data_IF_729284211782
#
_entry.id   IF_729284211782
#
_cell.length_a   1.000
_cell.length_b   1.000
_cell.length_c   1.000
_cell.angle_alpha   90.00
_cell.angle_beta   90.00
_cell.angle_gamma   90.00
#
_symmetry.space_group_name_H-M   'P 1'
#
loop_
_entity.id
_entity.type
_entity.pdbx_description
1 polymer ?
#
# COMPACT_ATOMS: atom_id res chain seq x y z
N UNK A 1 -22.49 -90.40 11.55
CA UNK A 1 -22.33 -89.76 12.67
C UNK A 1 -21.78 -88.51 12.67
N UNK A 2 -21.94 -87.43 13.00
CA UNK A 2 -21.02 -86.33 13.33
C UNK A 2 -21.73 -85.37 12.11
N UNK A 3 -23.17 -84.18 12.38
CA UNK A 3 -22.97 -82.74 12.02
C UNK A 3 -21.80 -81.81 12.44
N UNK A 4 -21.85 -81.05 11.41
CA UNK A 4 -21.24 -79.73 12.06
C UNK A 4 -21.50 -78.34 11.21
N UNK A 5 -22.57 -77.68 11.78
CA UNK A 5 -22.78 -76.15 11.24
C UNK A 5 -21.96 -75.09 11.65
N UNK A 6 -21.46 -74.75 10.62
CA UNK A 6 -20.68 -73.16 11.16
C UNK A 6 -20.87 -72.10 11.32
N UNK A 7 -22.06 -71.05 12.14
CA UNK A 7 -22.62 -69.90 12.34
C UNK A 7 -21.40 -69.01 11.78
N UNK A 8 -21.49 -67.71 10.68
CA UNK A 8 -20.56 -67.22 10.51
C UNK A 8 -20.92 -65.28 11.40
N UNK A 9 -20.49 -64.88 12.24
CA UNK A 9 -20.82 -63.65 12.63
C UNK A 9 -21.19 -62.67 11.78
N UNK A 10 -22.08 -61.46 12.12
CA UNK A 10 -22.72 -60.45 11.48
C UNK A 10 -21.71 -59.21 12.13
N UNK A 11 -20.49 -58.51 11.66
CA UNK A 11 -19.97 -57.37 12.28
C UNK A 11 -20.58 -56.12 12.06
N UNK A 12 -21.36 -55.58 12.40
CA UNK A 12 -22.14 -54.12 11.68
C UNK A 12 -21.19 -53.28 12.40
N UNK A 13 -20.88 -52.55 11.75
CA UNK A 13 -19.52 -51.47 11.51
C UNK A 13 -20.22 -49.97 10.98
N UNK A 14 -20.73 -49.14 11.81
CA UNK A 14 -21.32 -47.72 11.48
C UNK A 14 -19.71 -46.48 11.43
N UNK A 15 -19.50 -46.11 10.81
CA UNK A 15 -18.85 -44.72 10.70
C UNK A 15 -19.63 -44.12 9.89
N UNK A 16 -19.70 -42.77 10.26
CA UNK A 16 -20.37 -41.79 9.99
C UNK A 16 -19.52 -40.50 9.55
N UNK A 17 -19.51 -39.35 8.43
CA UNK A 17 -18.97 -38.20 8.32
C UNK A 17 -18.61 -38.28 7.18
N UNK A 18 -19.66 -37.20 6.38
CA UNK A 18 -19.29 -36.52 4.81
C UNK A 18 -18.24 -35.84 4.90
N UNK A 19 -17.42 -36.35 3.31
CA UNK A 19 -16.41 -35.68 2.79
C UNK A 19 -16.87 -34.24 2.30
N UNK A 20 -16.70 -32.86 2.91
CA UNK A 20 -16.16 -32.30 2.25
C UNK A 20 -15.30 -32.03 1.03
N UNK A 21 -15.95 -32.09 -0.24
CA UNK A 21 -15.06 -32.13 -1.54
C UNK A 21 -13.88 -30.99 -1.43
N UNK A 22 -13.45 -30.53 -1.24
CA UNK A 22 -12.55 -29.78 -0.89
C UNK A 22 -11.69 -29.59 -2.50
N UNK A 23 -12.19 -29.23 -3.36
CA UNK A 23 -11.24 -28.52 -4.56
C UNK A 23 -9.84 -27.71 -4.33
N UNK A 24 -8.94 -28.36 -4.72
CA UNK A 24 -7.29 -27.91 -4.32
C UNK A 24 -7.37 -26.54 -5.42
N UNK A 25 -7.76 -25.59 -4.97
CA UNK A 25 -7.32 -24.46 -5.89
C UNK A 25 -5.82 -24.64 -6.97
N UNK A 26 -6.29 -24.66 -8.29
CA UNK A 26 -5.22 -25.17 -8.95
C UNK A 26 -4.58 -23.85 -9.48
N UNK A 27 -3.41 -23.56 -8.80
CA UNK A 27 -2.71 -22.31 -9.28
C UNK A 27 -2.03 -22.71 -11.19
N UNK A 28 -3.03 -21.82 -11.89
CA UNK A 28 -2.43 -21.63 -13.11
C UNK A 28 -1.39 -20.54 -13.21
N UNK A 29 -0.56 -21.45 -13.71
CA UNK A 29 0.69 -20.39 -14.02
C UNK A 29 0.40 -20.32 -15.38
N UNK A 30 1.14 -18.99 -15.77
CA UNK A 30 1.09 -18.23 -16.97
C UNK A 30 -0.46 -17.27 -17.42
N UNK A 31 -0.40 -16.29 -16.96
CA UNK A 31 -1.18 -15.28 -17.62
C UNK A 31 -0.56 -13.94 -17.74
N UNK A 32 -0.60 -12.71 -18.62
CA UNK A 32 -0.45 -11.80 -18.23
C UNK A 32 -1.16 -11.20 -16.75
N UNK A 33 -0.52 -11.32 -15.24
CA UNK A 33 -1.32 -11.05 -14.54
C UNK A 33 -2.15 -10.07 -14.38
N UNK A 34 -3.68 -9.86 -14.06
CA UNK A 34 -4.61 -9.40 -14.02
C UNK A 34 -5.05 -9.00 -12.91
N UNK A 35 -5.24 -7.61 -12.23
CA UNK A 35 -5.46 -7.33 -11.08
C UNK A 35 -6.46 -7.83 -10.06
N UNK A 36 -6.12 -8.40 -9.28
CA UNK A 36 -6.76 -9.46 -8.38
C UNK A 36 -7.12 -8.95 -6.75
N UNK A 37 -8.67 -8.57 -6.88
CA UNK A 37 -9.04 -8.41 -5.38
C UNK A 37 -8.44 -9.35 -4.02
N UNK A 38 -7.67 -9.06 -2.99
CA UNK A 38 -7.31 -9.55 -2.19
C UNK A 38 -8.72 -9.61 -1.15
N UNK A 39 -8.75 -8.77 -0.91
CA UNK A 39 -10.14 -8.20 0.40
C UNK A 39 -10.66 -6.97 0.01
N UNK A 40 -11.91 -7.06 -0.20
CA UNK A 40 -13.36 -5.85 -0.17
C UNK A 40 -14.10 -6.18 0.73
N UNK A 41 -15.09 -5.45 1.52
CA UNK A 41 -15.98 -5.21 1.82
C UNK A 41 -16.59 -3.71 2.46
N UNK A 42 -17.73 -3.75 3.53
CA UNK A 42 -18.41 -2.86 3.63
C UNK A 42 -18.17 -2.01 5.28
N UNK A 43 -16.93 -2.91 5.87
CA UNK A 43 -16.85 -2.80 6.79
C UNK A 43 -15.24 -3.44 7.09
N UNK A 44 -14.29 -2.67 7.21
CA UNK A 44 -13.11 -2.42 7.58
C UNK A 44 -12.79 -2.12 9.35
N UNK A 45 -11.34 -2.38 10.17
CA UNK A 45 -11.21 -1.84 11.23
C UNK A 45 -10.80 -1.12 10.75
N UNK A 46 -10.43 -0.41 9.95
CA UNK A 46 -9.96 1.46 9.70
C UNK A 46 -10.85 2.23 9.62
N UNK A 47 -10.87 2.99 10.49
CA UNK A 47 -11.92 3.72 10.68
C UNK A 47 -12.13 5.16 9.94
N UNK A 48 -10.73 5.47 9.91
CA UNK A 48 -9.88 6.77 9.17
C UNK A 48 -9.97 6.62 7.52
N UNK A 49 -10.41 7.28 6.17
CA UNK A 49 -9.83 7.53 5.05
C UNK A 49 -8.34 7.30 5.04
N UNK A 50 -7.47 6.00 4.35
CA UNK A 50 -6.02 6.13 4.40
C UNK A 50 -6.08 5.09 2.80
N UNK A 51 -4.94 5.41 2.27
CA UNK A 51 -4.10 4.82 1.57
C UNK A 51 -2.93 3.89 1.53
N UNK A 52 -2.74 2.70 1.29
CA UNK A 52 -1.32 2.33 1.60
C UNK A 52 -0.85 1.12 0.13
N UNK A 53 0.36 1.31 0.04
CA UNK A 53 1.19 0.89 -1.61
C UNK A 53 2.26 0.34 -0.77
N UNK A 54 1.76 -1.28 -0.67
CA UNK A 54 2.86 -1.98 -0.39
C UNK A 54 3.82 -2.54 -1.29
N UNK A 55 5.22 -2.04 -1.84
CA UNK A 55 5.96 -2.59 -2.47
C UNK A 55 7.09 -3.81 -2.36
N UNK A 56 6.96 -4.19 -0.85
CA UNK A 56 7.91 -5.37 0.13
C UNK A 56 7.02 -6.00 0.98
N UNK A 57 7.51 -6.83 1.25
CA UNK A 57 6.82 -8.16 2.41
C UNK A 57 6.64 -6.75 3.92
N UNK A 58 7.90 -6.18 4.04
CA UNK A 58 7.67 -5.22 5.14
C UNK A 58 6.45 -4.24 5.56
N UNK A 59 6.63 -3.40 4.39
CA UNK A 59 5.31 -2.55 4.09
C UNK A 59 3.55 -3.16 4.04
N UNK A 60 3.49 -4.62 3.57
CA UNK A 60 2.81 -5.73 3.40
C UNK A 60 2.52 -6.28 4.82
N UNK A 61 3.45 -6.51 5.54
CA UNK A 61 3.18 -6.87 7.11
C UNK A 61 2.77 -6.41 7.36
N UNK A 62 2.97 -5.21 7.60
CA UNK A 62 2.27 -3.71 8.25
C UNK A 62 1.17 -3.60 7.82
N UNK A 63 0.72 -3.15 6.97
CA UNK A 63 -0.80 -3.47 6.39
C UNK A 63 -1.74 -4.54 6.92
N UNK A 64 -1.45 -5.83 6.68
CA UNK A 64 -1.93 -7.12 7.28
C UNK A 64 -2.17 -6.83 9.00
N UNK A 65 -1.20 -6.19 9.79
CA UNK A 65 -1.41 -6.20 10.76
C UNK A 65 -2.76 -4.61 11.02
N UNK A 66 -3.04 -4.26 10.05
CA UNK A 66 -4.33 -3.45 10.35
C UNK A 66 -5.37 -4.17 9.84
N UNK A 67 -5.35 -4.95 8.80
CA UNK A 67 -6.77 -5.54 8.67
C UNK A 67 -6.46 -7.21 8.33
N UNK A 68 -7.71 -8.04 9.32
CA UNK A 68 -7.42 -9.81 9.52
C UNK A 68 -7.99 -9.93 8.26
N UNK A 69 -7.36 -11.37 8.00
CA UNK A 69 -8.00 -11.99 6.74
C UNK A 69 -7.41 -11.93 5.42
N UNK A 70 -6.06 -10.63 5.29
CA UNK A 70 -4.85 -10.54 4.52
C UNK A 70 -4.25 -12.12 3.87
N UNK A 71 -3.86 -12.38 3.02
CA UNK A 71 -3.40 -14.07 2.96
C UNK A 71 -2.20 -13.55 2.61
N UNK A 72 -1.02 -14.04 3.26
CA UNK A 72 0.19 -14.23 3.10
C UNK A 72 0.55 -14.06 1.66
N UNK A 73 1.58 -13.36 1.47
CA UNK A 73 2.59 -13.45 0.02
C UNK A 73 4.20 -13.06 0.61
N UNK A 74 5.49 -13.73 -0.50
CA UNK A 74 6.12 -14.11 -0.54
C UNK A 74 6.81 -12.93 -0.75
N UNK A 75 7.90 -12.47 -0.51
CA UNK A 75 9.03 -11.35 -1.12
C UNK A 75 9.23 -11.21 -2.22
N UNK A 76 9.45 -12.76 -3.24
CA UNK A 76 8.66 -12.93 -4.78
C UNK A 76 7.57 -12.19 -5.50
N UNK A 77 6.87 -12.34 -4.72
CA UNK A 77 5.37 -11.75 -5.32
C UNK A 77 5.86 -10.14 -5.93
N UNK A 78 6.37 -9.77 -4.77
CA UNK A 78 6.97 -8.00 -5.20
C UNK A 78 7.45 -7.73 -5.73
N UNK A 79 8.45 -8.88 -6.34
CA UNK A 79 9.58 -8.86 -7.30
C UNK A 79 8.62 -7.68 -8.99
N UNK A 80 7.41 -8.38 -8.70
CA UNK A 80 6.47 -7.90 -10.15
C UNK A 80 4.78 -7.59 -9.86
N UNK A 81 4.28 -7.06 -8.11
CA UNK A 81 3.33 -6.91 -8.41
C UNK A 81 3.51 -5.98 -7.09
N UNK A 82 2.36 -5.18 -6.73
CA UNK A 82 2.36 -4.62 -5.86
C UNK A 82 0.74 -4.94 -4.90
N UNK A 83 0.71 -4.36 -3.87
CA UNK A 83 -0.61 -4.29 -3.07
C UNK A 83 -0.61 -2.99 -3.01
N UNK A 84 -2.23 -2.52 -3.58
CA UNK A 84 -2.85 -1.44 -3.57
C UNK A 84 -4.20 -1.27 -2.38
N UNK A 85 -4.12 -0.83 -1.33
CA UNK A 85 -5.21 -0.47 -0.27
C UNK A 85 -5.69 0.55 0.21
N UNK A 86 -7.22 0.82 -0.09
CA UNK A 86 -8.05 1.86 -0.27
C UNK A 86 -9.14 1.33 0.78
N UNK A 87 -8.85 2.65 2.35
CA UNK A 87 -9.85 2.67 3.21
C UNK A 87 -10.71 3.87 2.81
N UNK A 88 -12.04 3.91 2.86
CA UNK A 88 -12.88 4.74 2.74
C UNK A 88 -12.85 5.81 4.00
N UNK A 89 -12.79 5.26 5.60
CA UNK A 89 -13.16 5.46 6.58
C UNK A 89 -14.98 5.51 6.56
N UNK A 90 -15.32 5.85 8.32
CA UNK A 90 -16.48 5.66 8.75
C UNK A 90 -17.50 6.20 7.76
N UNK A 91 -18.77 5.64 7.05
CA UNK A 91 -19.66 6.35 6.26
C UNK A 91 -21.01 6.21 7.28
N UNK A 92 -21.85 7.15 7.44
CA UNK A 92 -23.14 6.87 8.08
C UNK A 92 -23.97 6.06 7.34
N UNK A 93 -24.31 5.62 6.35
CA UNK A 93 -25.17 4.83 6.00
C UNK A 93 -24.24 3.62 4.92
N UNK A 94 -24.76 2.26 4.39
CA UNK A 94 -24.69 1.72 3.39
C UNK A 94 -24.32 2.12 2.29
N UNK A 95 -24.29 1.62 1.23
CA UNK A 95 -24.25 1.95 0.08
C UNK A 95 -22.74 2.29 -0.88
N UNK A 96 -22.30 2.60 0.00
CA UNK A 96 -20.28 2.94 -0.57
C UNK A 96 -19.62 1.96 -0.89
N UNK A 97 -18.84 2.29 -1.98
CA UNK A 97 -18.20 1.61 -2.15
C UNK A 97 -16.83 2.23 -2.42
N UNK A 98 -15.56 1.36 -2.88
CA UNK A 98 -13.90 1.68 -2.97
C UNK A 98 -13.91 1.03 -4.89
N UNK A 99 -13.36 1.84 -5.54
CA UNK A 99 -12.91 1.38 -6.82
C UNK A 99 -11.61 2.00 -6.84
N UNK A 100 -10.64 0.85 -7.54
CA UNK A 100 -9.41 1.07 -7.84
C UNK A 100 -9.47 0.17 -9.09
N UNK A 101 -8.84 1.17 -10.33
CA UNK A 101 -8.29 1.23 -11.59
C UNK A 101 -7.10 1.34 -11.82
N UNK A 102 -6.22 0.71 -12.31
CA UNK A 102 -5.01 1.09 -13.13
C UNK A 102 -5.49 0.56 -14.49
N UNK A 103 -4.44 1.67 -15.42
CA UNK A 103 -4.06 1.83 -16.75
C UNK A 103 -2.64 1.13 -17.04
N UNK A 104 -1.84 1.12 -16.20
CA UNK A 104 -0.60 0.37 -16.70
C UNK A 104 0.40 1.25 -16.24
N UNK A 105 -0.14 2.71 -15.90
CA UNK A 105 0.41 3.77 -16.06
C UNK A 105 0.80 4.62 -14.27
N UNK A 106 -0.62 4.85 -14.14
CA UNK A 106 -1.34 5.16 -13.11
C UNK A 106 -2.31 4.52 -12.34
N UNK A 107 -2.61 4.77 -11.00
CA UNK A 107 -3.50 4.15 -10.36
C UNK A 107 -4.86 5.37 -9.75
N UNK A 108 -6.09 4.72 -10.34
CA UNK A 108 -7.04 5.58 -9.89
C UNK A 108 -7.62 4.82 -8.79
N UNK A 109 -8.21 5.91 -7.37
CA UNK A 109 -8.76 5.29 -6.68
C UNK A 109 -10.06 5.57 -6.15
N UNK A 110 -11.34 5.83 -6.32
CA UNK A 110 -12.36 6.22 -6.16
C UNK A 110 -13.32 5.66 -5.65
N UNK A 111 -14.02 6.80 -4.61
CA UNK A 111 -15.72 6.45 -3.85
C UNK A 111 -16.97 6.47 -4.70
N UNK A 112 -17.41 5.74 -4.83
CA UNK A 112 -18.93 5.57 -5.31
C UNK A 112 -19.88 5.35 -4.24
N UNK A 113 -20.81 6.18 -3.70
CA UNK A 113 -21.38 6.84 -2.92
C UNK A 113 -23.33 6.17 -3.81
N UNK A 114 -24.14 5.61 -2.61
CA UNK A 114 -25.37 5.51 -3.03
C UNK A 114 -25.56 6.51 -4.76
N UNK A 115 -26.84 6.29 -4.80
CA UNK A 115 -27.65 6.98 -6.04
C UNK A 115 -28.22 8.22 -5.08
N UNK A 116 -28.64 9.32 -5.18
CA UNK A 116 -29.37 10.21 -4.44
C UNK A 116 -30.79 10.15 -3.46
N UNK A 117 -31.57 9.13 -4.38
CA UNK A 117 -32.84 8.53 -4.26
C UNK A 117 -33.02 7.23 -3.80
N UNK A 118 -31.59 6.22 -3.36
CA UNK A 118 -31.80 4.97 -3.30
C UNK A 118 -31.83 4.91 -1.90
N UNK A 119 -32.98 4.09 -1.22
CA UNK A 119 -33.24 3.81 -0.13
C UNK A 119 -31.94 2.67 0.21
N UNK A 120 -30.95 3.69 1.49
CA UNK A 120 -30.12 2.54 2.11
C UNK A 120 -30.40 2.29 3.35
N UNK A 121 -29.46 1.41 3.91
CA UNK A 121 -29.53 1.03 4.99
C UNK A 121 -29.12 1.89 5.96
N UNK A 122 -29.15 2.57 6.95
CA UNK A 122 -28.87 3.63 8.01
C UNK A 122 -28.03 3.00 9.55
N UNK A 123 -26.90 2.50 8.88
CA UNK A 123 -25.78 1.57 9.53
C UNK A 123 -24.07 2.20 8.89
N UNK A 124 -23.50 2.52 9.99
CA UNK A 124 -22.38 2.60 10.39
C UNK A 124 -21.55 1.70 9.03
N UNK A 125 -21.15 2.37 8.52
CA UNK A 125 -19.74 1.55 7.68
C UNK A 125 -18.68 2.12 7.41
N UNK A 126 -17.56 1.31 7.17
CA UNK A 126 -15.97 1.62 6.99
C UNK A 126 -15.64 1.01 5.60
N UNK A 127 -16.08 1.66 4.47
CA UNK A 127 -15.94 0.66 3.51
C UNK A 127 -14.22 0.76 2.85
N UNK A 128 -13.87 -0.83 2.27
CA UNK A 128 -12.85 -0.90 1.71
C UNK A 128 -12.31 -1.49 0.43
N UNK A 129 -11.34 -1.86 0.14
CA UNK A 129 -10.87 -2.85 -1.00
C UNK A 129 -9.42 -2.65 -1.12
N UNK A 130 -8.93 -3.85 -1.21
CA UNK A 130 -7.05 -4.12 -1.48
C UNK A 130 -6.89 -4.99 -2.49
N UNK A 131 -5.99 -4.66 -3.18
CA UNK A 131 -5.59 -5.50 -4.32
C UNK A 131 -4.60 -5.54 -4.76
N UNK A 132 -4.22 -6.80 -5.49
CA UNK A 132 -2.82 -6.61 -6.16
C UNK A 132 -2.70 -7.12 -7.10
N UNK A 133 -1.66 -6.21 -8.06
CA UNK A 133 -1.71 -5.66 -9.47
C UNK A 133 -0.40 -5.70 -9.82
N UNK A 134 0.00 -5.96 -11.26
CA UNK A 134 1.53 -5.95 -11.59
C UNK A 134 1.79 -4.94 -12.12
N UNK A 135 3.46 -4.83 -11.54
CA UNK A 135 3.59 -3.37 -11.71
C UNK A 135 5.59 -3.29 -11.69
N UNK A 136 5.64 -2.86 -12.72
CA UNK A 136 6.89 -3.09 -12.73
C UNK A 136 8.10 -2.46 -11.62
N UNK A 137 9.39 -3.31 -10.87
CA UNK A 137 9.59 -2.39 -9.74
C UNK A 137 10.38 -1.49 -9.64
N UNK A 138 10.80 -1.26 -10.96
CA UNK A 138 11.82 0.10 -11.22
C UNK A 138 10.82 1.38 -11.46
N UNK A 139 9.35 1.12 -12.02
CA UNK A 139 8.06 2.27 -12.11
C UNK A 139 7.87 3.20 -11.25
N UNK A 140 7.87 4.28 -11.09
CA UNK A 140 7.26 5.05 -9.58
C UNK A 140 5.26 4.57 -9.81
N UNK A 141 5.03 4.33 -9.11
CA UNK A 141 3.58 4.18 -8.18
C UNK A 141 3.12 5.41 -8.28
N UNK A 142 2.01 6.15 -9.66
CA UNK A 142 1.32 7.07 -9.75
C UNK A 142 0.01 6.84 -9.18
N UNK A 143 -0.58 7.59 -7.52
CA UNK A 143 -1.46 7.69 -7.29
C UNK A 143 -2.54 8.53 -7.89
N UNK A 144 -3.90 8.46 -8.42
CA UNK A 144 -4.70 9.74 -8.69
C UNK A 144 -5.61 8.99 -7.69
N UNK A 145 -6.15 9.79 -6.31
CA UNK A 145 -6.91 9.70 -5.55
C UNK A 145 -8.00 10.76 -5.65
N UNK A 146 -9.33 10.09 -5.65
CA UNK A 146 -10.26 11.52 -5.59
C UNK A 146 -10.64 12.02 -4.41
N UNK A 147 -11.45 12.72 -4.16
CA UNK A 147 -11.79 14.00 -3.75
C UNK A 147 -12.26 13.40 -1.77
N UNK A 148 -12.59 12.36 -1.57
CA UNK A 148 -12.80 11.34 -0.41
C UNK A 148 -11.36 11.32 0.30
N UNK A 149 -10.22 11.09 -0.76
CA UNK A 149 -9.02 10.77 0.31
C UNK A 149 -8.13 12.14 -0.25
N UNK A 150 -8.24 12.92 -1.23
CA UNK A 150 -7.20 14.14 -0.85
C UNK A 150 -7.43 15.04 0.51
N UNK A 151 -9.17 14.76 0.64
CA UNK A 151 -9.28 15.79 1.69
C UNK A 151 -8.33 15.51 3.08
N UNK A 152 -8.53 14.16 3.26
CA UNK A 152 -7.71 13.29 4.42
C UNK A 152 -6.40 13.04 4.20
N UNK A 153 -5.99 13.68 3.23
CA UNK A 153 -3.86 13.53 2.89
C UNK A 153 -3.80 15.22 3.91
N UNK A 154 -2.84 15.49 4.48
CA UNK A 154 -1.63 16.25 4.74
C UNK A 154 -1.01 16.88 3.81
N UNK A 155 -1.51 18.71 3.16
CA UNK A 155 -0.42 18.88 2.08
C UNK A 155 1.17 19.43 2.89
N UNK A 156 2.10 19.03 2.46
CA UNK A 156 3.57 19.68 2.62
C UNK A 156 3.88 20.40 1.46
N UNK A 157 4.54 21.51 1.59
CA UNK A 157 5.48 22.29 0.98
C UNK A 157 7.14 21.99 1.27
N UNK A 158 7.47 21.55 -0.27
CA UNK A 158 9.38 21.26 0.56
C UNK A 158 9.94 22.52 0.59
N UNK A 159 11.03 22.83 1.41
CA UNK A 159 11.27 23.85 1.80
C UNK A 159 13.09 24.01 1.28
N UNK A 160 13.15 23.17 1.06
CA UNK A 160 14.54 22.73 0.58
C UNK A 160 14.54 21.38 -0.20
N UNK A 161 15.22 21.02 -0.79
CA UNK A 161 15.60 19.19 -1.77
C UNK A 161 16.69 19.40 -2.64
N UNK A 162 17.77 18.97 -1.84
CA UNK A 162 18.84 18.33 -2.85
C UNK A 162 18.82 16.99 -3.72
N UNK A 163 19.20 16.60 -4.61
CA UNK A 163 19.48 15.39 -5.24
C UNK A 163 20.57 14.98 -5.83
N UNK A 164 21.71 14.43 -5.43
CA UNK A 164 22.66 14.17 -6.53
C UNK A 164 23.03 12.65 -6.68
N UNK A 165 23.02 12.99 -7.95
CA UNK A 165 22.94 11.65 -9.24
C UNK A 165 24.89 11.00 -9.04
N UNK A 166 25.49 10.02 -8.85
CA UNK A 166 26.88 9.90 -9.16
C UNK A 166 26.62 8.41 -9.91
N UNK A 167 27.67 8.21 -10.83
CA UNK A 167 28.08 6.98 -11.71
C UNK A 167 28.39 6.82 -12.81
N UNK A 168 28.43 5.89 -13.52
CA UNK A 168 28.71 5.38 -14.70
C UNK A 168 30.06 5.58 -15.38
N UNK A 169 30.49 5.18 -16.70
CA UNK A 169 31.68 4.37 -16.99
C UNK A 169 32.56 5.63 -16.37
N UNK A 170 32.26 7.14 -16.62
CA UNK A 170 32.94 8.49 -17.10
C UNK A 170 32.84 9.19 -15.26
N UNK A 171 32.33 8.27 -14.72
CA UNK A 171 32.33 8.80 -13.23
C UNK A 171 31.52 10.32 -13.18
N UNK A 172 29.96 10.39 -13.71
CA UNK A 172 29.73 11.71 -14.12
C UNK A 172 29.05 11.77 -12.28
N UNK A 173 28.67 13.01 -12.12
CA UNK A 173 28.00 13.52 -10.64
C UNK A 173 27.61 14.60 -11.15
N UNK A 174 26.15 14.79 -10.90
CA UNK A 174 25.05 15.99 -11.08
C UNK A 174 24.17 16.36 -10.11
N UNK A 175 23.84 17.29 -9.35
CA UNK A 175 23.07 18.05 -8.44
C UNK A 175 22.07 19.01 -8.86
N UNK A 176 20.59 18.57 -8.50
CA UNK A 176 19.67 19.05 -8.65
C UNK A 176 18.89 19.57 -7.41
N UNK A 177 18.47 20.43 -7.53
CA UNK A 177 17.19 21.07 -6.79
C UNK A 177 16.11 20.43 -6.87
N UNK A 178 15.03 19.84 -5.86
CA UNK A 178 13.53 19.22 -5.62
C UNK A 178 12.92 20.67 -4.99
N UNK A 179 11.81 20.85 -6.06
CA UNK A 179 11.33 21.90 -5.38
C UNK A 179 9.76 20.82 -5.57
N UNK A 180 8.05 21.98 -4.71
CA UNK A 180 7.14 20.89 -4.74
C UNK A 180 6.34 20.76 -3.70
N UNK A 181 5.58 19.66 -3.90
CA UNK A 181 4.64 19.16 -2.92
C UNK A 181 4.67 17.99 -2.44
N UNK A 182 4.32 17.39 -0.97
CA UNK A 182 4.02 16.18 -0.45
C UNK A 182 2.38 16.21 0.16
N UNK A 183 1.75 14.90 -0.24
CA UNK A 183 0.97 15.37 0.35
C UNK A 183 0.62 13.11 1.43
N UNK A 184 0.45 13.44 2.59
CA UNK A 184 0.99 12.61 3.55
C UNK A 184 -0.43 12.21 4.04
N UNK A 185 -0.62 10.69 4.49
CA UNK A 185 -1.73 10.11 4.95
C UNK A 185 -0.97 9.38 6.13
N UNK A 186 -1.04 9.51 7.48
CA UNK A 186 -1.13 7.92 8.27
C UNK A 186 -2.21 7.11 8.95
N UNK A 187 -1.79 6.21 9.21
CA UNK A 187 -2.17 5.13 9.99
C UNK A 187 -2.02 4.17 10.73
N UNK A 188 -2.17 4.49 12.05
CA UNK A 188 -0.84 3.55 12.95
C UNK A 188 0.90 3.80 12.97
N UNK A 189 1.22 2.42 12.69
CA UNK A 189 2.44 2.67 12.08
C UNK A 189 2.90 2.91 10.78
N UNK A 190 2.01 3.37 9.90
CA UNK A 190 2.23 3.53 8.45
C UNK A 190 2.09 4.95 8.21
N UNK A 191 2.89 5.39 7.38
CA UNK A 191 2.61 6.69 6.86
C UNK A 191 2.43 6.74 5.01
N UNK A 192 2.32 7.42 4.00
CA UNK A 192 1.52 6.99 3.23
C UNK A 192 2.10 8.55 2.10
N UNK A 193 3.04 8.79 1.50
CA UNK A 193 3.43 9.85 1.04
C UNK A 193 3.15 9.64 -0.54
N UNK A 194 2.62 11.00 -1.11
CA UNK A 194 2.54 11.24 -2.59
C UNK A 194 3.47 12.66 -3.33
N UNK A 195 4.46 12.00 -3.37
CA UNK A 195 5.46 12.88 -4.09
C UNK A 195 5.28 13.85 -5.36
N UNK A 196 5.07 15.04 -5.34
CA UNK A 196 4.75 16.21 -6.54
C UNK A 196 5.66 16.74 -6.74
N UNK A 197 6.67 16.34 -6.78
CA UNK A 197 8.18 17.11 -6.96
C UNK A 197 8.73 17.79 -8.97
N UNK A 198 9.29 18.57 -8.48
CA UNK A 198 9.67 19.91 -9.51
C UNK A 198 11.44 18.85 -9.69
N UNK A 199 12.20 18.92 -10.85
CA UNK A 199 13.57 18.21 -11.02
C UNK A 199 13.70 18.78 -12.35
N UNK A 200 15.31 19.09 -12.38
CA UNK A 200 15.57 19.55 -13.63
C UNK A 200 15.05 19.50 -14.96
N UNK A 201 14.74 18.10 -15.30
CA UNK A 201 14.57 17.15 -16.71
C UNK A 201 13.13 16.83 -16.69
N UNK A 202 12.09 16.92 -15.19
CA UNK A 202 10.70 16.49 -15.16
C UNK A 202 10.49 16.67 -13.67
N UNK A 203 8.52 16.94 -14.17
CA UNK A 203 8.28 16.40 -12.67
C UNK A 203 8.45 15.23 -12.21
N UNK A 204 8.42 14.88 -10.95
CA UNK A 204 8.72 13.04 -10.27
C UNK A 204 7.41 13.12 -9.71
N UNK A 205 6.63 12.07 -10.06
CA UNK A 205 5.13 11.68 -9.52
C UNK A 205 5.59 10.17 -8.55
N UNK A 206 5.25 10.24 -7.77
CA UNK A 206 5.50 8.92 -7.00
C UNK A 206 4.63 8.70 -5.92
N UNK A 207 4.46 7.34 -5.47
CA UNK A 207 3.66 7.25 -4.43
C UNK A 207 4.32 5.85 -3.50
N UNK A 208 4.69 6.14 -2.44
CA UNK A 208 4.76 4.86 -1.35
C UNK A 208 4.27 5.09 0.24
N UNK A 209 4.47 3.84 0.45
CA UNK A 209 4.11 3.58 1.98
C UNK A 209 4.97 2.78 2.70
N UNK A 210 5.66 4.05 3.86
CA UNK A 210 6.49 3.52 4.83
C UNK A 210 6.15 2.79 6.31
N UNK A 211 6.33 2.67 7.26
CA UNK A 211 6.56 2.61 8.19
C UNK A 211 7.23 3.73 9.33
N UNK A 212 5.86 4.18 10.32
CA UNK A 212 6.46 5.46 11.43
C UNK A 212 6.28 4.85 12.58
N UNK A 213 7.43 5.52 13.27
CA UNK A 213 7.58 4.93 14.57
C UNK A 213 7.25 5.99 15.28
N UNK A 214 6.56 5.26 16.28
CA UNK A 214 6.38 6.61 17.95
C UNK A 214 6.82 7.52 18.20
N UNK A 215 8.37 7.70 17.70
CA UNK A 215 9.12 8.44 18.03
C UNK A 215 9.16 9.84 16.92
N UNK A 216 8.27 9.54 15.83
CA UNK A 216 8.16 10.03 14.38
C UNK A 216 9.13 9.55 13.23
N UNK A 217 9.84 8.64 13.22
CA UNK A 217 10.94 8.05 12.63
C UNK A 217 9.99 7.15 11.20
N UNK A 218 10.50 7.74 10.14
CA UNK A 218 10.02 7.14 8.48
C UNK A 218 11.10 6.60 8.25
N UNK A 219 9.86 5.47 7.84
CA UNK A 219 11.30 4.55 6.68
C UNK A 219 10.42 3.75 5.31
N UNK A 220 10.75 4.56 4.21
CA UNK A 220 10.21 4.34 2.94
C UNK A 220 11.24 2.99 2.17
N UNK A 221 10.65 2.11 2.15
CA UNK A 221 11.81 0.82 1.35
C UNK A 221 12.15 0.81 0.24
N UNK A 222 10.80 1.15 -0.47
CA UNK A 222 11.01 0.90 -1.84
C UNK A 222 10.05 2.45 -2.55
N UNK A 223 11.16 3.38 -2.93
CA UNK A 223 10.75 4.12 -4.10
C UNK A 223 11.76 4.18 -4.92
N UNK A 224 11.09 4.98 -5.94
CA UNK A 224 11.33 5.16 -8.12
C UNK A 224 11.28 6.18 -7.68
N UNK A 225 12.70 6.73 -8.63
CA UNK A 225 12.38 7.89 -9.33
C UNK A 225 13.40 8.04 -10.84
N UNK A 226 12.75 6.86 -11.15
CA UNK A 226 13.57 6.51 -12.63
C UNK A 226 13.88 8.35 -13.41
N UNK A 227 12.97 9.38 -13.62
CA UNK A 227 13.59 10.33 -13.69
C UNK A 227 14.93 10.80 -14.06
N UNK A 228 14.87 10.38 -12.41
CA UNK A 228 16.57 11.03 -11.74
C UNK A 228 17.45 10.41 -11.83
N UNK A 229 17.36 9.36 -11.50
CA UNK A 229 18.80 7.79 -11.79
C UNK A 229 18.22 6.43 -13.07
N UNK A 230 19.36 7.17 -13.87
CA UNK A 230 19.12 5.86 -14.78
C UNK A 230 18.81 4.92 -14.55
N UNK A 231 18.42 3.80 -15.40
CA UNK A 231 18.43 2.51 -15.13
C UNK A 231 20.24 1.88 -14.94
N UNK A 232 20.17 1.18 -14.47
CA UNK A 232 19.84 -0.18 -13.78
C UNK A 232 19.31 -0.38 -12.37
N UNK A 233 19.47 1.30 -11.37
CA UNK A 233 19.11 0.93 -10.51
C UNK A 233 18.74 2.21 -9.94
N UNK A 234 16.75 2.78 -10.53
CA UNK A 234 16.34 3.60 -9.85
C UNK A 234 15.80 3.48 -8.49
N UNK A 235 16.06 2.84 -7.98
CA UNK A 235 15.34 2.64 -6.79
C UNK A 235 15.48 3.19 -5.12
N UNK A 236 15.52 3.99 -4.76
CA UNK A 236 15.51 4.49 -3.38
C UNK A 236 15.02 4.33 -2.29
N UNK A 237 15.93 4.17 -1.14
CA UNK A 237 15.12 4.07 0.54
C UNK A 237 15.39 5.58 0.68
N UNK A 238 13.60 5.96 1.63
CA UNK A 238 13.55 7.43 2.01
C UNK A 238 13.94 7.35 3.49
N UNK A 239 14.68 7.47 4.53
CA UNK A 239 14.58 7.75 5.98
C UNK A 239 14.30 8.91 6.29
N UNK A 240 13.73 9.07 7.82
CA UNK A 240 13.03 10.55 8.03
C UNK A 240 12.58 10.70 9.47
N UNK A 241 12.39 11.92 9.97
CA UNK A 241 11.95 12.69 10.97
C UNK A 241 10.37 13.33 10.66
N UNK A 242 9.37 12.72 10.92
CA UNK A 242 8.56 14.02 11.77
C UNK A 242 9.04 14.77 12.99
N UNK A 243 8.74 15.91 12.58
CA UNK A 243 9.48 17.05 13.73
C UNK A 243 8.13 17.77 14.20
N UNK A 244 8.18 18.78 15.32
CA UNK A 244 7.41 19.99 15.31
C UNK A 244 5.85 19.14 15.08
N UNK A 245 5.36 18.23 16.22
CA UNK A 245 3.64 17.89 15.98
C UNK A 245 3.64 17.41 14.50
N UNK A 246 4.66 16.59 13.91
CA UNK A 246 4.32 16.59 12.44
C UNK A 246 3.63 17.57 11.37
N UNK A 247 4.60 18.85 12.05
CA UNK A 247 4.19 20.34 11.09
C UNK A 247 5.80 20.03 10.03
N UNK A 248 6.90 19.24 10.34
CA UNK A 248 7.82 19.17 9.46
C UNK A 248 8.07 17.31 8.82
N UNK A 249 8.44 17.16 8.06
CA UNK A 249 9.16 16.16 7.96
C UNK A 249 10.55 16.00 6.99
N UNK A 250 11.32 15.80 7.48
CA UNK A 250 12.73 15.55 6.87
C UNK A 250 13.25 14.39 6.49
N UNK A 251 13.68 14.21 5.00
CA UNK A 251 13.70 12.39 4.61
C UNK A 251 15.06 12.91 3.76
N UNK A 252 15.76 12.01 4.11
CA UNK A 252 17.16 11.22 3.54
C UNK A 252 16.58 10.54 2.42
N UNK A 253 17.40 10.31 1.38
CA UNK A 253 16.84 9.63 0.48
C UNK A 253 18.67 9.33 -0.06
N UNK A 254 18.56 7.50 -0.12
CA UNK A 254 19.68 6.64 -0.53
C UNK A 254 19.90 6.02 -1.03
N UNK A 255 20.70 5.63 -2.08
CA UNK A 255 20.56 4.58 -3.22
C UNK A 255 20.39 3.17 -2.58
N UNK A 256 19.51 2.09 -3.29
CA UNK A 256 19.12 0.88 -2.76
C UNK A 256 20.04 -0.03 -3.21
N UNK A 257 20.80 -0.88 -2.79
CA UNK A 257 21.85 -1.94 -3.23
C UNK A 257 21.13 -2.40 -4.48
N UNK A 258 22.40 -2.48 -5.73
CA UNK A 258 21.93 -2.77 -6.48
C UNK A 258 22.95 -4.15 -7.69
N UNK A 259 23.49 -5.17 -8.16
CA UNK A 259 24.48 -5.61 -8.23
C UNK A 259 24.76 -5.05 -9.72
N UNK A 260 25.47 -3.99 -9.80
CA UNK A 260 25.85 -3.23 -11.14
C UNK A 260 26.88 -2.75 -10.77
N UNK A 261 27.82 -3.11 -11.93
CA UNK A 261 29.09 -2.65 -11.94
C UNK A 261 29.43 -1.12 -12.18
N UNK A 262 28.69 -0.53 -13.24
CA UNK A 262 28.70 0.64 -13.53
C UNK A 262 27.58 1.63 -13.14
N UNK A 263 26.49 0.50 -12.11
CA UNK A 263 25.44 1.46 -11.93
C UNK A 263 25.66 3.38 -11.30
N UNK A 264 24.50 3.72 -11.88
CA UNK A 264 24.24 5.29 -11.35
C UNK A 264 23.47 4.95 -10.09
N UNK A 265 24.07 5.50 -9.04
CA UNK A 265 23.22 5.92 -7.27
C UNK A 265 22.99 7.38 -7.40
N UNK A 266 21.83 7.73 -6.62
CA UNK A 266 21.15 8.97 -6.55
C UNK A 266 21.38 9.03 -4.66
N UNK A 267 21.78 10.26 -4.39
CA UNK A 267 20.69 9.79 -3.02
C UNK A 267 20.40 11.91 -2.55
N UNK A 268 19.71 12.18 -1.28
CA UNK A 268 19.48 13.27 -1.61
C UNK A 268 18.83 13.51 -0.36
N UNK A 269 18.21 14.94 0.32
CA UNK A 269 17.55 15.12 1.27
C UNK A 269 16.23 16.08 0.54
N UNK A 270 14.86 16.40 1.38
CA UNK A 270 14.07 16.65 1.25
C UNK A 270 13.59 17.37 2.81
N UNK A 271 13.30 18.60 3.10
CA UNK A 271 12.88 19.38 4.23
C UNK A 271 11.78 19.69 3.78
N UNK A 272 10.29 19.85 4.73
CA UNK A 272 9.14 20.16 4.21
C UNK A 272 8.10 20.56 5.34
N UNK A 273 7.59 21.66 5.33
CA UNK A 273 6.14 21.79 6.15
C UNK A 273 5.10 21.86 5.70
N UNK A 274 4.30 21.62 6.38
CA UNK A 274 2.80 21.12 6.44
C UNK A 274 2.57 22.44 5.97
N UNK A 275 1.05 22.69 4.96
CA UNK A 275 0.38 24.13 4.53
C UNK A 275 -0.69 24.12 5.25
N UNK A 276 -1.63 22.77 5.49
CA UNK A 276 -2.42 22.82 6.27
C UNK A 276 -1.66 21.80 7.75
N UNK A 277 -3.88 22.29 8.25
CA UNK A 277 -3.78 21.37 10.00
C UNK A 277 -4.03 20.06 9.71
N UNK A 278 -3.25 19.22 10.57
CA UNK A 278 -3.57 17.73 10.24
C UNK A 278 -4.74 17.18 10.42
N UNK A 279 -5.52 16.57 9.19
CA UNK A 279 -6.76 16.35 9.07
C UNK A 279 -7.26 15.72 10.48
N UNK A 280 -8.48 15.86 10.78
CA UNK A 280 -9.51 15.25 11.90
C UNK A 280 -9.76 14.25 11.89
N UNK A 281 -8.86 13.39 12.79
CA UNK A 281 -9.15 11.65 12.52
C UNK A 281 -10.49 10.98 13.84
N UNK A 282 -10.86 10.00 13.20
CA UNK A 282 -11.86 9.61 14.26
C UNK A 282 -11.03 8.46 15.34
N UNK A 283 -11.05 9.06 16.73
CA UNK A 283 -10.28 8.73 17.51
C UNK A 283 -11.16 7.64 17.86
N UNK A 284 -10.89 6.46 17.42
CA UNK A 284 -11.56 5.32 18.05
C UNK A 284 -12.12 4.88 19.39
N UNK A 285 -10.81 5.66 20.30
CA UNK A 285 -11.61 5.50 21.95
C UNK A 285 -12.31 6.85 22.51
N UNK A 286 -13.32 8.05 21.49
CA UNK A 286 -13.24 9.05 21.69
C UNK A 286 -15.35 8.69 22.23
N UNK A 287 -15.47 7.36 22.23
CA UNK A 287 -16.72 7.30 22.28
C UNK A 287 -16.91 5.96 23.59
N UNK A 288 -15.96 5.41 24.03
CA UNK A 288 -15.43 4.99 25.12
C UNK A 288 -16.28 4.73 26.66
N UNK A 289 -16.59 5.96 26.80
CA UNK A 289 -17.01 6.72 27.93
C UNK A 289 -18.58 6.90 28.30
N UNK A 290 -19.19 6.04 28.19
CA UNK A 290 -20.84 5.69 28.90
C UNK A 290 -20.58 4.05 28.99
#
# INVERSE_FOLDING_TARGET
>A
MSRFAIIGAITLSLASGGAFNCNPARFETGTRSTMRVLSEGAHSPVADAFLAIARDAETYAKLRALVTDLPQLSEDHFASNIVVAAFLGQRPTGGYRVTIESDGRRIRIGSEGPPPDALVTQVLTTPFKIVSLPWAKDDPVIIEADGAWQRMMRPYRVLSGEFKVSGGIAGRSESFELTGELRIMRQGDLATVLFELQGPKAALRGAATGSVRRDGAVEIDDLSFKPLIPPPCPRVRASGLFTENEEELKLNLSPQPCNATDAFNGSGQLNSRATAPAPKRNDPNKGRLL
#
